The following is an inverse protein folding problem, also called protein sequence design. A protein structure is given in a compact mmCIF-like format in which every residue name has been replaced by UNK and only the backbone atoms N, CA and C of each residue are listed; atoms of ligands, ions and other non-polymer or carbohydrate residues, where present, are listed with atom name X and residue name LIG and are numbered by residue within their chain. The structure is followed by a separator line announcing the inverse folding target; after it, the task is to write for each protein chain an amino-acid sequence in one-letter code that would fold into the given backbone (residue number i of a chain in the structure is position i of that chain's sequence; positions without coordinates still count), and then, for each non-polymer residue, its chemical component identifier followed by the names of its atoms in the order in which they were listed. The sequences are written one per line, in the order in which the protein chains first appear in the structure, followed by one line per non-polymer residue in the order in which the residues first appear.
data_IF_930914887368
#
_entry.id   IF_930914887368
#
_cell.length_a   1.000
_cell.length_b   1.000
_cell.length_c   1.000
_cell.angle_alpha   90.00
_cell.angle_beta   90.00
_cell.angle_gamma   90.00
#
_symmetry.space_group_name_H-M   'P 1'
#
loop_
_entity.id
_entity.type
_entity.pdbx_description
1 polymer ?
#
# COMPACT_ATOMS: atom_id res chain seq x y z
N UNK A 1 17.82 16.56 1.89
CA UNK A 1 18.03 15.22 2.49
C UNK A 1 18.58 13.93 1.27
N UNK A 2 19.67 13.45 1.99
CA UNK A 2 20.14 12.67 1.09
C UNK A 2 19.82 11.28 0.56
N UNK A 3 18.66 11.67 0.39
CA UNK A 3 17.59 10.16 0.25
C UNK A 3 17.04 9.40 0.96
N UNK A 4 18.22 9.22 2.10
CA UNK A 4 17.68 7.95 3.37
C UNK A 4 16.40 9.16 3.84
N UNK A 5 15.21 7.91 4.40
CA UNK A 5 13.98 8.11 4.54
C UNK A 5 13.82 8.32 6.39
N UNK A 6 15.01 7.57 6.98
CA UNK A 6 15.30 7.54 8.22
C UNK A 6 15.55 8.31 8.89
N UNK A 7 16.09 9.24 7.96
CA UNK A 7 16.55 10.71 8.50
C UNK A 7 15.24 11.86 8.38
N UNK A 8 14.23 10.80 8.14
CA UNK A 8 13.20 12.61 8.28
C UNK A 8 12.67 12.23 9.75
N UNK A 9 11.91 13.65 9.47
CA UNK A 9 11.36 14.02 11.25
C UNK A 9 10.83 12.81 11.89
N UNK A 10 10.25 11.71 11.08
CA UNK A 10 9.90 10.44 11.63
C UNK A 10 10.18 9.41 10.60
N UNK A 11 10.72 8.39 10.82
CA UNK A 11 11.53 7.28 10.34
C UNK A 11 10.37 6.87 9.15
N UNK A 12 10.45 6.80 7.83
CA UNK A 12 9.39 6.53 6.72
C UNK A 12 9.94 5.43 6.02
N UNK A 13 8.55 4.43 5.93
CA UNK A 13 8.83 3.21 4.86
C UNK A 13 7.71 3.12 4.10
N UNK A 14 7.49 3.10 2.71
CA UNK A 14 6.62 3.67 1.94
C UNK A 14 6.49 2.26 0.62
N UNK A 15 5.65 1.61 1.01
CA UNK A 15 5.40 0.35 -0.14
C UNK A 15 4.45 0.41 -1.51
N UNK A 16 5.32 -0.08 -1.87
CA UNK A 16 4.33 0.21 -3.73
C UNK A 16 4.51 -1.31 -4.19
N UNK A 17 3.76 -1.28 -5.85
CA UNK A 17 4.35 -2.47 -5.65
C UNK A 17 4.73 -2.89 -7.64
N UNK A 18 6.20 -3.56 -7.35
CA UNK A 18 6.46 -3.47 -8.64
C UNK A 18 5.59 -4.77 -9.36
N UNK A 19 5.00 -4.30 -10.84
CA UNK A 19 4.02 -5.44 -11.17
C UNK A 19 5.16 -5.84 -12.50
N UNK A 20 6.60 -5.01 -12.98
CA UNK A 20 7.34 -6.30 -13.49
C UNK A 20 8.16 -7.41 -13.22
N UNK A 21 8.12 -7.30 -11.33
CA UNK A 21 8.52 -8.80 -10.87
C UNK A 21 7.73 -9.34 -10.34
N UNK A 22 6.16 -8.97 -10.23
CA UNK A 22 5.21 -9.25 -9.24
C UNK A 22 5.53 -9.45 -7.88
N UNK A 23 6.79 -8.53 -7.10
CA UNK A 23 6.28 -8.21 -6.02
C UNK A 23 6.13 -7.01 -4.83
N UNK A 24 5.77 -6.94 -3.90
CA UNK A 24 5.93 -5.71 -2.83
C UNK A 24 7.30 -5.03 -2.79
N UNK A 25 7.52 -4.10 -3.04
CA UNK A 25 8.67 -3.35 -2.80
C UNK A 25 8.63 -1.79 -1.73
N UNK A 26 9.23 -2.12 -0.48
CA UNK A 26 9.09 -1.29 0.58
C UNK A 26 10.19 -0.28 0.21
N UNK A 27 10.58 1.14 0.39
CA UNK A 27 11.49 2.20 -0.54
C UNK A 27 11.84 2.14 1.64
N UNK A 28 13.08 2.40 1.86
CA UNK A 28 13.64 3.18 2.84
C UNK A 28 14.25 4.05 2.26
N UNK A 29 15.10 4.49 1.02
CA UNK A 29 15.59 5.35 0.70
C UNK A 29 14.73 6.02 -0.87
N UNK A 30 15.51 7.28 -1.13
CA UNK A 30 14.89 8.01 -2.56
C UNK A 30 14.53 9.21 -2.43
N UNK A 31 14.12 9.57 -3.61
CA UNK A 31 13.34 10.76 -3.40
C UNK A 31 11.70 10.67 -2.72
N UNK A 32 11.39 11.11 -1.35
CA UNK A 32 10.37 11.13 -1.21
C UNK A 32 9.22 11.26 -1.94
N UNK A 33 9.20 12.14 -3.05
CA UNK A 33 7.60 12.50 -3.44
C UNK A 33 7.92 11.75 -4.39
N UNK A 34 8.76 11.12 -5.34
CA UNK A 34 8.52 10.28 -6.05
C UNK A 34 8.42 8.37 -5.33
N UNK A 35 8.74 8.32 -4.29
CA UNK A 35 8.48 6.72 -3.40
C UNK A 35 7.04 6.85 -3.25
N UNK A 36 6.41 8.19 -2.92
CA UNK A 36 4.62 7.85 -2.42
C UNK A 36 4.16 8.22 -3.70
N UNK A 37 4.67 9.11 -4.70
CA UNK A 37 3.76 9.27 -6.29
C UNK A 37 4.09 7.35 -6.63
N UNK A 38 4.87 6.76 -6.47
CA UNK A 38 4.69 5.32 -6.70
C UNK A 38 3.77 4.52 -5.63
N UNK A 39 3.89 4.70 -4.77
CA UNK A 39 2.99 3.91 -3.79
C UNK A 39 1.62 4.36 -4.01
N UNK A 40 1.17 5.67 -4.45
CA UNK A 40 -0.33 6.08 -4.63
C UNK A 40 -0.52 5.66 -5.87
N UNK A 41 -0.19 4.78 -7.05
CA UNK A 41 -0.28 4.58 -8.45
C UNK A 41 -1.40 3.71 -8.78
N UNK A 42 -2.49 4.23 -7.95
CA UNK A 42 -3.59 3.44 -7.94
C UNK A 42 -3.95 2.39 -9.76
N UNK A 43 -3.90 1.42 -9.89
CA UNK A 43 -4.48 1.17 -11.59
C UNK A 43 -5.75 1.96 -11.94
N UNK A 44 -5.64 2.12 -13.47
CA UNK A 44 -6.51 2.80 -13.89
C UNK A 44 -7.12 4.50 -13.81
N UNK A 45 -6.25 4.47 -12.33
CA UNK A 45 -6.69 6.16 -12.17
C UNK A 45 -5.68 6.65 -12.47
N UNK A 46 -4.03 6.22 -11.88
CA UNK A 46 -2.91 7.15 -12.07
C UNK A 46 -2.39 6.41 -13.01
N UNK A 47 -1.57 7.23 -13.73
CA UNK A 47 -0.29 6.29 -14.79
C UNK A 47 0.67 5.77 -13.96
N UNK A 48 1.12 4.29 -13.82
CA UNK A 48 2.31 3.80 -13.41
C UNK A 48 3.54 4.21 -13.53
N UNK A 49 4.53 4.52 -12.48
CA UNK A 49 6.10 5.05 -12.88
C UNK A 49 6.96 4.28 -12.81
N UNK A 50 8.06 4.69 -13.63
CA UNK A 50 9.60 3.49 -13.41
C UNK A 50 10.43 4.25 -12.30
N UNK A 51 10.72 3.52 -11.17
CA UNK A 51 11.77 3.89 -10.32
C UNK A 51 12.50 2.87 -10.60
N UNK A 52 13.70 3.21 -10.83
CA UNK A 52 15.48 1.63 -10.74
C UNK A 52 14.61 1.23 -12.09
N UNK A 53 13.87 1.54 -13.22
CA UNK A 53 13.51 0.31 -14.48
C UNK A 53 12.78 -0.14 -14.14
N UNK A 54 11.89 -0.76 -12.85
CA UNK A 54 10.66 -1.22 -13.01
C UNK A 54 9.62 -0.58 -12.54
N UNK A 55 8.86 -1.05 -12.99
CA UNK A 55 7.51 -0.09 -13.24
C UNK A 55 6.50 -0.41 -12.24
N UNK A 56 6.59 0.61 -11.68
CA UNK A 56 5.76 0.76 -9.52
C UNK A 56 3.83 1.31 -10.06
N UNK A 57 3.09 0.36 -9.26
CA UNK A 57 1.89 0.43 -9.28
C UNK A 57 1.64 1.06 -7.41
N UNK A 58 0.61 1.28 -7.04
CA UNK A 58 -0.07 1.19 -5.49
C UNK A 58 0.51 0.09 -4.72
N UNK A 59 0.76 0.18 -3.67
CA UNK A 59 1.31 -0.62 -2.46
C UNK A 59 -0.03 -1.82 -2.24
N UNK A 60 -1.20 -1.21 -2.70
CA UNK A 60 -2.22 -2.14 -2.07
C UNK A 60 -2.25 -3.18 -3.00
N UNK A 61 -1.71 -3.31 -4.24
CA UNK A 61 -1.78 -4.60 -5.02
C UNK A 61 -1.65 -5.61 -4.01
N UNK A 62 -0.13 -5.56 -3.70
CA UNK A 62 0.49 -6.71 -3.22
C UNK A 62 0.37 -6.88 -1.35
N UNK A 63 0.79 -5.13 -0.84
CA UNK A 63 0.50 -5.16 0.62
C UNK A 63 -0.02 -3.90 0.90
N UNK A 64 -1.33 -4.30 1.18
CA UNK A 64 -2.49 -2.68 1.41
C UNK A 64 -2.27 -3.04 2.67
N UNK A 65 -1.95 -3.45 3.98
CA UNK A 65 -1.56 -3.25 5.38
C UNK A 65 -0.29 -3.63 5.76
N UNK A 66 0.75 -2.88 5.34
CA UNK A 66 1.74 -3.31 5.39
C UNK A 66 2.69 -2.99 7.04
N UNK A 67 1.49 -4.03 8.19
CA UNK A 67 1.88 -3.81 9.49
C UNK A 67 3.23 -4.86 9.67
N UNK A 68 3.50 -5.55 8.78
CA UNK A 68 4.84 -6.45 8.81
C UNK A 68 6.29 -5.60 8.86
N UNK A 69 5.81 -4.55 7.92
CA UNK A 69 6.92 -3.87 7.52
C UNK A 69 7.66 -3.10 8.16
N UNK A 70 6.25 -2.71 9.13
CA UNK A 70 6.70 -1.66 10.57
C UNK A 70 7.21 -2.56 11.87
N UNK A 71 6.88 -3.86 11.49
CA UNK A 71 7.02 -4.46 12.57
C UNK A 71 8.28 -4.81 12.53
N UNK A 72 9.01 -5.31 11.06
CA UNK A 72 10.43 -5.98 11.11
C UNK A 72 11.67 -4.68 10.82
N UNK A 73 11.08 -3.50 9.89
CA UNK A 73 11.81 -2.26 9.91
C UNK A 73 12.16 -1.40 11.29
N UNK A 74 11.25 -1.94 11.98
CA UNK A 74 11.32 -0.65 13.65
C UNK A 74 11.53 -1.31 15.12
N UNK A 75 10.93 -2.47 15.13
CA UNK A 75 10.67 -3.35 15.99
C UNK A 75 9.51 -2.61 17.09
N UNK A 76 8.99 -1.75 17.17
CA UNK A 76 8.22 -0.63 17.82
C UNK A 76 7.49 -1.63 18.85
N UNK A 77 7.12 -1.43 20.47
CA UNK A 77 6.51 -1.53 21.40
C UNK A 77 4.87 -1.76 21.12
N UNK A 78 4.54 -0.59 20.02
CA UNK A 78 3.51 -0.42 20.02
C UNK A 78 3.01 -0.38 18.23
N UNK A 79 1.91 -0.69 17.62
CA UNK A 79 1.90 -0.40 16.44
C UNK A 79 0.16 0.08 16.23
N UNK A 80 0.23 1.40 16.18
CA UNK A 80 -1.16 2.00 15.81
C UNK A 80 -1.79 1.85 14.12
N UNK A 81 -2.32 0.82 13.86
CA UNK A 81 -2.92 0.38 12.33
C UNK A 81 -4.47 1.22 11.99
N UNK A 82 -4.35 1.91 10.61
CA UNK A 82 -5.70 2.76 10.76
C UNK A 82 -6.24 1.80 9.33
N UNK A 83 -7.06 0.80 9.18
CA UNK A 83 -7.93 0.14 8.59
C UNK A 83 -8.76 0.56 7.75
N UNK A 84 -8.97 1.62 6.95
CA UNK A 84 -9.77 1.91 6.10
C UNK A 84 -10.05 1.23 4.63
N UNK A 85 -9.74 -0.01 4.77
CA UNK A 85 -9.80 -0.99 3.47
C UNK A 85 -10.35 -1.91 3.61
N UNK A 86 -11.30 -2.97 2.26
CA UNK A 86 -11.62 -4.13 2.32
C UNK A 86 -11.30 -4.96 1.37
N UNK A 87 -11.40 -6.57 1.48
CA UNK A 87 -11.50 -7.27 0.19
C UNK A 87 -12.17 -7.00 -0.46
N UNK A 88 -11.88 -6.82 -2.03
CA UNK A 88 -13.50 -6.80 -2.79
C UNK A 88 -14.06 -8.03 -2.58
N UNK A 89 -15.76 -8.39 -2.91
CA UNK A 89 -16.37 -9.24 -2.90
C UNK A 89 -15.94 -9.94 -4.43
N UNK A 90 -16.35 -11.59 -4.20
CA UNK A 90 -15.96 -12.08 -5.41
C UNK A 90 -16.41 -11.73 -6.47
N UNK A 91 -15.60 -11.46 -7.26
CA UNK A 91 -15.93 -11.15 -9.00
C UNK A 91 -17.03 -11.56 -9.21
N UNK A 92 -17.74 -10.72 -10.44
CA UNK A 92 -18.86 -11.27 -11.41
C UNK A 92 -18.52 -11.54 -12.41
N UNK A 93 -19.01 -12.69 -13.53
CA UNK A 93 -18.84 -12.87 -14.59
C UNK A 93 -19.24 -11.94 -15.67
N UNK A 94 -20.06 -10.29 -15.22
CA UNK A 94 -20.66 -9.74 -16.26
C UNK A 94 -19.68 -8.54 -15.76
N UNK A 95 -19.10 -8.68 -14.72
CA UNK A 95 -17.92 -7.20 -14.45
C UNK A 95 -16.84 -7.49 -14.86
N UNK A 96 -16.17 -7.17 -15.85
CA UNK A 96 -14.54 -7.47 -16.37
C UNK A 96 -13.28 -6.54 -15.47
N UNK A 97 -14.46 -5.37 -14.48
CA UNK A 97 -13.19 -4.50 -13.75
C UNK A 97 -13.14 -5.28 -12.41
N UNK A 98 -13.80 -5.85 -11.87
CA UNK A 98 -14.20 -6.66 -10.70
C UNK A 98 -13.37 -7.70 -10.80
N UNK A 99 -12.93 -8.78 -11.97
CA UNK A 99 -12.48 -9.89 -12.26
C UNK A 99 -11.10 -9.43 -12.53
N UNK A 100 -10.72 -8.12 -13.42
CA UNK A 100 -9.56 -7.84 -13.22
C UNK A 100 -8.59 -7.22 -12.04
N UNK A 101 -9.45 -6.94 -10.94
CA UNK A 101 -9.38 -6.58 -9.98
C UNK A 101 -8.69 -7.48 -9.06
N UNK A 102 -9.62 -8.76 -9.02
CA UNK A 102 -9.45 -10.01 -8.32
C UNK A 102 -8.47 -10.38 -8.76
N UNK A 103 -7.80 -10.41 -10.16
CA UNK A 103 -6.64 -10.90 -10.78
C UNK A 103 -4.98 -10.16 -10.21
N UNK A 104 -5.15 -9.05 -10.21
CA UNK A 104 -4.15 -8.13 -10.17
C UNK A 104 -4.11 -7.50 -8.39
N UNK A 105 -5.03 -8.00 -7.22
CA UNK A 105 -5.34 -7.55 -6.03
C UNK A 105 -4.61 -8.47 -5.53
N UNK A 106 -3.76 -9.31 -4.21
CA UNK A 106 -3.79 -9.98 -3.07
C UNK A 106 -4.92 -9.56 -1.92
N UNK A 107 -5.39 -10.50 -1.88
CA UNK A 107 -6.30 -10.74 -0.44
C UNK A 107 -5.23 -9.98 0.87
N UNK A 108 -5.78 -9.21 1.34
CA UNK A 108 -5.27 -8.35 2.88
C UNK A 108 -5.65 -8.85 4.06
N UNK A 109 -4.51 -9.06 4.59
CA UNK A 109 -4.68 -9.71 5.95
C UNK A 109 -4.54 -7.70 7.29
N UNK A 110 -5.53 -7.63 7.34
CA UNK A 110 -5.99 -6.44 8.03
C UNK A 110 -5.08 -6.68 9.83
N UNK A 111 -4.76 -7.32 9.87
CA UNK A 111 -4.41 -7.80 10.87
C UNK A 111 -2.99 -7.42 11.67
N UNK A 112 -2.68 -7.09 13.09
CA UNK A 112 -1.17 -6.62 13.56
C UNK A 112 -0.43 -7.49 13.63
N UNK A 113 0.78 -7.34 13.30
CA UNK A 113 1.58 -8.81 13.76
C UNK A 113 2.48 -8.58 14.93
N UNK A 114 1.89 -6.86 15.85
CA UNK A 114 2.63 -6.61 17.32
C UNK A 114 1.80 -7.52 18.35
N UNK A 115 2.12 -7.61 19.11
CA UNK A 115 1.23 -8.77 20.44
C UNK A 115 0.37 -7.04 21.20
N UNK A 116 0.62 -5.85 21.47
CA UNK A 116 0.54 -4.77 22.15
C UNK A 116 -0.31 -3.96 20.24
N UNK A 117 -0.54 -4.31 19.31
CA UNK A 117 -1.29 -3.78 18.06
C UNK A 117 -2.47 -3.14 18.36
N UNK A 118 -2.99 -1.84 17.99
CA UNK A 118 -4.20 -1.38 18.39
C UNK A 118 -4.88 -1.25 16.49
N UNK A 119 -5.91 -2.14 16.31
CA UNK A 119 -6.41 -1.23 14.87
C UNK A 119 -7.67 -0.28 14.82
N UNK A 120 -7.77 0.52 14.51
CA UNK A 120 -8.75 1.53 14.70
C UNK A 120 -9.27 1.54 12.76
N UNK A 121 -11.05 1.37 13.16
CA UNK A 121 -11.48 0.89 12.08
C UNK A 121 -12.92 2.08 12.12
N UNK A 122 -12.31 2.84 11.05
CA UNK A 122 -13.54 4.11 10.90
C UNK A 122 -14.51 3.71 10.01
N UNK A 123 -15.64 4.23 10.76
CA UNK A 123 -16.82 3.98 10.13
C UNK A 123 -16.75 4.72 8.81
N UNK A 124 -17.09 5.09 7.63
CA UNK A 124 -16.67 6.00 6.51
C UNK A 124 -17.76 5.57 5.22
N UNK A 125 -18.61 6.59 4.81
CA UNK A 125 -19.16 6.41 4.15
C UNK A 125 -18.18 5.85 2.47
N UNK A 126 -19.17 4.81 1.50
CA UNK A 126 -18.38 4.11 1.02
C UNK A 126 -18.49 4.92 -0.77
N UNK A 127 -17.41 6.04 -0.60
CA UNK A 127 -17.20 7.08 -1.99
C UNK A 127 -15.46 7.27 -1.49
N UNK A 128 -14.40 6.71 -2.54
CA UNK A 128 -13.55 6.50 -2.22
C UNK A 128 -13.09 8.12 -3.29
N UNK A 129 -13.87 8.22 -4.84
CA UNK A 129 -13.97 8.95 -5.52
C UNK A 129 -15.08 9.81 -5.56
N UNK A 130 -15.81 10.23 -4.80
CA UNK A 130 -17.48 11.38 -4.39
C UNK A 130 -16.02 12.88 -4.97
N UNK A 131 -15.93 13.43 -5.88
CA UNK A 131 -15.31 15.08 -5.61
C UNK A 131 -16.42 15.65 -6.24
N UNK A 132 -17.26 15.38 -6.49
CA UNK A 132 -18.23 16.22 -7.25
C UNK A 132 -18.84 16.98 -6.12
#
# INVERSE_FOLDING_TARGET
SGGDLDSLFVPFRCVASDITAQVPVTFDQGDLAQVVRASMSYPFYFKPIRVNGHLMMDGGLYNNFPSDVMYDAFLPDLIIGSNVGYNAPPPSEDDLLSQLRAMMQERTDYSVKCENGIVIEPQTLPTLFDFT
#
